data_IF_285703794303
#
_entry.id   IF_285703794303
#
_cell.length_a   1.000
_cell.length_b   1.000
_cell.length_c   1.000
_cell.angle_alpha   90.00
_cell.angle_beta   90.00
_cell.angle_gamma   90.00
#
_symmetry.space_group_name_H-M   'P 1'
#
loop_
_entity.id
_entity.type
_entity.pdbx_description
1 polymer ?
#
# COMPACT_ATOMS: atom_id res chain seq x y z
N UNK A 1 -14.09 -4.30 -5.59
CA UNK A 1 -13.47 -5.48 -5.63
C UNK A 1 -14.14 -6.00 -4.55
N UNK A 2 -13.48 -5.69 -3.11
CA UNK A 2 -14.56 -6.37 -1.85
C UNK A 2 -15.53 -5.74 -1.36
N UNK A 3 -16.48 -4.64 -2.02
CA UNK A 3 -17.86 -4.38 -1.49
C UNK A 3 -18.28 -5.38 -2.86
N UNK A 4 -18.00 -5.87 -3.74
CA UNK A 4 -18.83 -6.80 -4.72
C UNK A 4 -18.46 -8.57 -4.53
N UNK A 5 -18.16 -8.39 -3.09
CA UNK A 5 -17.49 -9.86 -2.79
C UNK A 5 -16.86 -10.45 -3.30
N UNK A 6 -16.09 -9.82 -4.41
CA UNK A 6 -14.75 -11.00 -4.62
C UNK A 6 -13.73 -11.36 -3.94
N UNK A 7 -13.22 -10.62 -3.11
CA UNK A 7 -12.61 -11.07 -1.94
C UNK A 7 -12.93 -10.88 -0.98
N UNK A 8 -12.35 -11.51 0.64
CA UNK A 8 -13.16 -11.46 1.54
C UNK A 8 -12.35 -10.27 2.74
N UNK A 9 -11.06 -10.05 2.08
CA UNK A 9 -10.24 -9.13 2.90
C UNK A 9 -9.56 -7.96 1.91
N UNK A 10 -9.38 -7.18 2.55
CA UNK A 10 -8.29 -5.64 2.00
C UNK A 10 -7.07 -5.54 2.53
N UNK A 11 -6.12 -5.89 2.67
CA UNK A 11 -4.57 -6.12 2.76
C UNK A 11 -4.10 -4.65 2.04
N UNK A 12 -3.68 -3.61 3.39
CA UNK A 12 -3.33 -2.12 3.04
C UNK A 12 -1.49 -2.40 2.93
N UNK A 13 -0.47 -2.42 2.30
CA UNK A 13 0.94 -2.62 3.00
C UNK A 13 1.92 -1.32 2.03
N UNK A 14 2.07 -0.57 3.14
CA UNK A 14 3.09 1.03 2.85
C UNK A 14 4.49 0.54 3.89
N UNK A 15 5.63 0.73 2.83
CA UNK A 15 6.69 0.63 3.31
C UNK A 15 7.01 2.43 4.63
N UNK A 16 6.92 2.10 5.64
CA UNK A 16 7.52 2.59 6.44
C UNK A 16 8.90 3.73 6.36
N UNK A 17 8.84 4.83 5.43
CA UNK A 17 9.93 5.75 5.18
C UNK A 17 9.73 6.84 5.98
N UNK A 18 10.73 6.88 7.55
CA UNK A 18 10.90 7.63 7.97
C UNK A 18 11.08 8.91 7.39
N UNK A 19 10.35 10.09 7.91
CA UNK A 19 11.07 11.40 7.34
C UNK A 19 12.67 11.61 7.73
N UNK A 20 12.82 11.31 9.35
CA UNK A 20 14.14 11.07 9.83
C UNK A 20 14.16 10.25 10.00
N UNK A 21 15.96 9.76 9.93
CA UNK A 21 16.29 8.25 9.95
C UNK A 21 16.25 7.88 11.41
N UNK A 22 14.84 7.81 11.78
CA UNK A 22 13.90 7.29 13.41
C UNK A 22 13.91 5.56 13.00
N UNK A 23 14.64 5.03 13.32
CA UNK A 23 14.31 3.48 13.34
C UNK A 23 12.94 3.33 14.39
N UNK A 24 12.21 3.19 13.37
CA UNK A 24 10.53 2.57 13.87
C UNK A 24 10.88 1.30 14.71
N UNK A 25 11.90 0.74 15.22
CA UNK A 25 11.76 -0.93 16.18
C UNK A 25 11.80 0.43 17.17
N UNK A 26 12.27 1.27 17.68
CA UNK A 26 12.71 2.23 18.58
C UNK A 26 11.90 2.75 19.03
N UNK A 27 10.03 3.14 18.27
CA UNK A 27 9.16 3.49 19.01
C UNK A 27 8.49 2.50 20.24
N UNK A 28 8.10 3.72 21.50
CA UNK A 28 7.34 2.88 22.12
C UNK A 28 5.86 2.71 21.92
N UNK A 29 5.30 1.66 22.48
CA UNK A 29 3.93 1.46 21.95
C UNK A 29 3.69 -0.30 21.49
N UNK A 30 2.26 -0.68 21.09
CA UNK A 30 2.19 -1.43 20.57
C UNK A 30 2.14 -1.79 19.14
N UNK A 31 2.04 -3.24 18.40
CA UNK A 31 2.35 -2.89 16.55
C UNK A 31 1.33 -2.00 15.88
N UNK A 32 0.34 -2.22 16.24
CA UNK A 32 -0.57 -0.91 16.21
C UNK A 32 -0.72 0.19 15.86
N UNK A 33 -0.02 0.88 17.12
CA UNK A 33 0.27 2.35 17.35
C UNK A 33 1.05 2.57 16.67
N UNK A 34 2.16 1.45 16.31
CA UNK A 34 3.25 1.93 15.31
C UNK A 34 2.89 2.52 14.11
N UNK A 35 1.88 1.56 13.83
CA UNK A 35 2.06 1.10 12.06
C UNK A 35 0.45 2.11 11.84
N UNK A 36 0.03 2.56 12.65
CA UNK A 36 -1.41 3.09 12.52
C UNK A 36 -0.99 4.51 11.85
N UNK A 37 0.05 5.06 12.37
CA UNK A 37 0.40 6.45 11.75
C UNK A 37 0.44 6.65 10.33
N UNK A 38 1.52 5.64 9.94
CA UNK A 38 1.43 5.71 8.41
C UNK A 38 0.42 5.07 7.43
N UNK A 39 -0.45 4.59 8.16
CA UNK A 39 -1.60 4.24 7.34
C UNK A 39 -3.26 5.17 7.14
N UNK A 40 -2.71 6.42 8.09
CA UNK A 40 -3.67 7.23 7.86
C UNK A 40 -4.05 7.82 7.18
N UNK A 41 -3.59 8.16 5.99
CA UNK A 41 -4.00 8.82 4.88
C UNK A 41 -4.99 7.56 3.95
N UNK A 42 -4.29 6.19 3.84
CA UNK A 42 -5.10 5.51 3.16
C UNK A 42 -6.57 4.93 3.61
N UNK A 43 -6.39 5.28 5.06
CA UNK A 43 -8.01 5.07 5.98
C UNK A 43 -8.60 5.76 5.59
N UNK A 44 -8.35 7.16 5.51
CA UNK A 44 -9.14 8.32 5.70
C UNK A 44 -9.42 8.42 4.07
N UNK A 45 -9.00 8.19 3.03
CA UNK A 45 -9.37 7.53 1.68
C UNK A 45 -10.40 6.69 1.55
N UNK A 46 -10.15 5.61 2.29
CA UNK A 46 -11.46 4.88 2.36
C UNK A 46 -12.61 5.18 3.23
N UNK A 47 -12.85 5.85 4.10
CA UNK A 47 -13.59 6.67 5.01
C UNK A 47 -14.46 7.39 3.81
N UNK A 48 -13.31 8.33 3.06
CA UNK A 48 -14.45 9.65 2.33
C UNK A 48 -14.82 8.86 1.21
N UNK A 49 -14.65 7.81 0.68
CA UNK A 49 -14.84 7.38 -0.63
C UNK A 49 -15.87 5.65 -0.34
N UNK A 50 -16.47 5.69 0.48
CA UNK A 50 -16.81 4.44 1.47
C UNK A 50 -18.03 4.91 1.20
N UNK A 51 -19.40 4.49 0.72
CA UNK A 51 -20.19 4.72 0.91
C UNK A 51 -21.45 4.62 2.16
N UNK A 52 -21.32 5.96 2.99
CA UNK A 52 -21.76 5.63 4.59
C UNK A 52 -21.57 4.51 5.21
N UNK A 53 -20.04 4.17 5.28
CA UNK A 53 -19.35 3.66 6.40
C UNK A 53 -19.16 4.37 6.99
N UNK A 54 -19.15 4.41 8.63
CA UNK A 54 -18.93 5.30 9.51
C UNK A 54 -17.25 4.65 10.14
N UNK A 55 -16.49 6.24 10.36
CA UNK A 55 -15.14 6.10 10.53
C UNK A 55 -14.19 5.31 11.27
N UNK A 56 -15.07 4.72 12.19
CA UNK A 56 -14.89 3.67 13.26
C UNK A 56 -14.27 2.14 13.32
N UNK A 57 -15.90 2.14 11.49
CA UNK A 57 -15.60 0.87 10.56
C UNK A 57 -14.36 0.36 10.03
N UNK A 58 -13.34 1.32 10.05
CA UNK A 58 -11.90 1.30 9.33
C UNK A 58 -10.68 0.92 10.82
N UNK A 59 -10.93 0.82 11.75
CA UNK A 59 -10.40 0.30 12.87
C UNK A 59 -9.88 -1.32 12.21
N UNK A 60 -8.93 -2.07 12.34
CA UNK A 60 -8.59 -3.06 11.99
C UNK A 60 -8.78 -3.93 13.35
N UNK A 61 -8.76 -3.67 14.37
CA UNK A 61 -8.75 -4.47 15.55
C UNK A 61 -10.43 -4.67 16.16
N UNK A 62 -11.82 -3.60 15.04
CA UNK A 62 -12.63 -3.75 15.50
C UNK A 62 -13.45 -5.08 14.71
N UNK A 63 -13.69 -5.94 15.45
CA UNK A 63 -14.97 -7.32 14.74
C UNK A 63 -16.02 -6.71 14.45
N UNK A 64 -16.68 -5.85 15.02
CA UNK A 64 -18.26 -5.47 15.15
C UNK A 64 -17.94 -4.67 13.48
N UNK A 65 -17.13 -3.83 13.27
CA UNK A 65 -17.04 -2.80 12.21
C UNK A 65 -16.23 -3.86 11.01
N UNK A 66 -15.60 -4.89 10.92
CA UNK A 66 -15.67 -5.69 9.79
C UNK A 66 -16.45 -6.63 9.41
N UNK A 67 -17.86 -6.74 10.17
CA UNK A 67 -18.54 -7.37 10.17
C UNK A 67 -19.96 -6.36 9.27
N UNK A 68 -19.50 -5.04 9.62
CA UNK A 68 -20.45 -4.26 9.02
C UNK A 68 -19.98 -3.67 7.70
N UNK A 69 -18.71 -3.72 7.05
CA UNK A 69 -18.27 -3.34 6.39
C UNK A 69 -18.15 -4.69 4.89
N UNK A 70 -18.44 -5.91 5.43
CA UNK A 70 -18.28 -7.27 5.13
C UNK A 70 -17.28 -8.00 4.29
N UNK A 71 -15.75 -7.57 5.01
CA UNK A 71 -14.60 -7.81 4.48
C UNK A 71 -13.61 -6.96 5.93
N UNK A 72 -12.65 -7.99 6.04
CA UNK A 72 -11.38 -7.73 6.96
C UNK A 72 -10.91 -6.54 6.44
N UNK A 73 -10.09 -5.54 7.08
CA UNK A 73 -9.13 -4.47 6.53
C UNK A 73 -7.74 -5.50 7.38
N UNK A 74 -6.75 -5.27 6.91
CA UNK A 74 -5.52 -5.64 7.36
C UNK A 74 -4.45 -4.73 7.06
N UNK A 75 -3.88 -4.41 8.25
CA UNK A 75 -2.90 -3.06 7.54
C UNK A 75 -1.38 -3.70 7.92
N UNK A 76 -0.50 -3.51 7.24
CA UNK A 76 1.32 -4.30 7.31
C UNK A 76 2.23 -3.97 7.03
N UNK A 77 3.37 -3.73 7.17
CA UNK A 77 4.61 -3.61 6.78
C UNK A 77 5.07 -4.65 6.43
N UNK A 78 5.81 -4.51 4.91
CA UNK A 78 6.85 -5.51 4.61
C UNK A 78 7.66 -6.29 5.26
N UNK A 79 8.21 -5.70 6.77
CA UNK A 79 9.28 -6.30 7.30
C UNK A 79 8.58 -7.62 8.12
N UNK A 80 7.19 -7.07 8.15
CA UNK A 80 6.22 -8.35 9.13
C UNK A 80 5.78 -9.47 7.97
N UNK A 81 5.99 -8.82 6.97
CA UNK A 81 5.13 -10.32 5.65
C UNK A 81 5.83 -11.33 6.03
N UNK A 82 7.01 -11.18 6.21
CA UNK A 82 8.04 -13.02 5.93
C UNK A 82 7.75 -14.07 6.50
N UNK A 83 7.11 -14.84 5.55
CA UNK A 83 6.37 -16.03 5.82
C UNK A 83 5.10 -16.19 6.29
N UNK A 84 4.15 -14.96 5.76
CA UNK A 84 2.58 -14.69 5.53
C UNK A 84 2.28 -15.60 4.26
N UNK A 85 1.24 -16.21 4.25
CA UNK A 85 0.38 -16.31 3.09
C UNK A 85 -0.88 -16.06 2.82
N UNK A 86 -0.93 -15.15 1.54
CA UNK A 86 -2.21 -14.04 1.92
C UNK A 86 -3.32 -14.83 0.48
N UNK A 87 -4.71 -14.98 1.17
CA UNK A 87 -5.54 -15.79 0.49
C UNK A 87 -6.86 -15.02 0.75
N UNK A 88 -7.74 -14.90 -0.43
CA UNK A 88 -8.74 -14.58 -0.84
C UNK A 88 -8.89 -12.86 -0.05
N UNK A 89 -7.87 -12.37 -1.27
CA UNK A 89 -7.23 -11.26 -0.70
C UNK A 89 -6.80 -10.28 -1.87
N UNK A 90 -7.48 -8.91 -1.73
CA UNK A 90 -6.16 -7.72 -2.56
C UNK A 90 -5.39 -7.11 -1.49
N UNK A 91 -4.43 -7.53 -1.65
CA UNK A 91 -3.57 -6.61 -1.10
C UNK A 91 -2.82 -5.10 -2.05
N UNK A 92 -3.05 -4.08 -1.52
CA UNK A 92 -2.32 -3.01 -2.25
C UNK A 92 -1.18 -2.75 -1.52
N UNK A 93 -0.39 -2.49 -2.55
CA UNK A 93 1.28 -1.97 -1.74
C UNK A 93 1.52 -0.57 -2.17
N UNK A 94 1.12 0.13 -1.13
CA UNK A 94 1.46 2.14 -1.65
C UNK A 94 2.69 2.37 -1.48
N UNK A 95 3.24 3.37 -2.04
CA UNK A 95 4.41 3.79 -2.25
C UNK A 95 5.26 3.25 -2.83
N UNK A 96 5.32 2.32 -3.36
CA UNK A 96 5.84 1.51 -3.98
C UNK A 96 7.56 1.58 -4.58
N UNK A 97 7.48 2.67 -4.80
CA UNK A 97 9.09 3.22 -5.36
C UNK A 97 10.20 3.19 -4.27
N UNK A 98 9.45 3.07 -3.35
CA UNK A 98 10.97 3.07 -2.07
C UNK A 98 11.01 1.35 -1.58
N UNK A 99 10.58 0.46 -2.81
CA UNK A 99 10.41 -0.88 -2.22
C UNK A 99 12.09 -1.57 -3.19
N UNK A 100 12.37 -2.10 -2.84
CA UNK A 100 13.66 -2.94 -2.80
C UNK A 100 13.48 -4.05 -4.03
N UNK A 101 14.24 -4.60 -5.11
CA UNK A 101 13.94 -5.66 -5.58
C UNK A 101 13.31 -6.88 -4.80
N UNK A 102 14.13 -6.82 -4.19
CA UNK A 102 13.72 -7.97 -2.70
C UNK A 102 12.73 -7.72 -1.62
N UNK A 103 12.02 -6.62 -1.08
CA UNK A 103 11.01 -6.34 -0.99
C UNK A 103 9.65 -6.56 -2.15
N UNK A 104 9.89 -6.23 -3.25
CA UNK A 104 9.36 -6.37 -4.20
C UNK A 104 8.53 -7.89 -4.47
N UNK A 105 10.05 -8.75 -4.67
CA UNK A 105 10.19 -9.91 -4.82
C UNK A 105 8.90 -11.42 -3.17
N UNK A 106 9.67 -10.42 -2.57
CA UNK A 106 8.79 -11.15 -1.28
C UNK A 106 7.62 -10.85 -1.21
N UNK A 107 6.69 -9.59 -1.28
CA UNK A 107 5.37 -9.89 -0.80
C UNK A 107 4.94 -10.07 -2.16
N UNK A 108 5.01 -10.06 -3.59
CA UNK A 108 5.11 -10.63 -4.59
C UNK A 108 4.28 -12.48 -4.67
N UNK A 109 5.70 -13.14 -3.85
CA UNK A 109 5.71 -14.62 -3.35
C UNK A 109 4.42 -14.74 -2.36
N UNK A 110 4.09 -14.02 -1.58
CA UNK A 110 3.21 -14.01 -0.57
C UNK A 110 1.81 -14.51 -1.14
N UNK A 111 1.26 -13.96 -2.35
CA UNK A 111 -0.10 -14.04 -2.70
C UNK A 111 -0.68 -15.68 -3.39
N UNK A 112 -1.36 -16.16 -2.52
CA UNK A 112 -1.93 -17.37 -2.87
C UNK A 112 -3.65 -17.20 -3.60
N UNK A 113 -4.22 -18.02 -3.51
CA UNK A 113 -5.29 -18.43 -3.90
C UNK A 113 -6.40 -17.66 -3.69
N UNK A 114 -6.89 -17.56 -4.90
CA UNK A 114 -7.98 -16.03 -4.52
C UNK A 114 -7.76 -14.71 -4.55
N UNK A 115 -6.25 -14.15 -4.83
CA UNK A 115 -5.82 -13.00 -4.13
C UNK A 115 -4.69 -12.26 -5.43
N UNK A 116 -4.76 -11.17 -5.07
CA UNK A 116 -4.21 -10.47 -6.28
C UNK A 116 -3.46 -9.16 -5.33
N UNK A 117 -2.52 -8.47 -6.18
CA UNK A 117 -1.46 -7.45 -5.55
C UNK A 117 -1.56 -6.44 -6.30
N UNK A 118 -1.48 -5.14 -6.13
CA UNK A 118 -2.04 -3.79 -6.93
C UNK A 118 -1.01 -2.73 -5.85
N UNK A 119 0.17 -2.39 -6.99
CA UNK A 119 1.74 -1.51 -7.06
C UNK A 119 0.92 -0.21 -7.25
N UNK A 120 0.71 0.83 -5.85
CA UNK A 120 0.83 1.77 -6.51
C UNK A 120 1.91 2.80 -6.11
N UNK A 121 2.29 3.72 -7.06
CA UNK A 121 3.47 4.76 -6.87
C UNK A 121 3.96 5.66 -7.77
N UNK A 122 4.87 6.50 -7.38
CA UNK A 122 5.41 7.33 -8.32
C UNK A 122 6.58 7.30 -8.34
N UNK A 123 7.54 7.07 -9.18
CA UNK A 123 8.91 6.66 -9.54
C UNK A 123 9.78 7.64 -9.45
N UNK A 124 8.86 8.87 -9.94
CA UNK A 124 9.84 10.22 -9.72
C UNK A 124 10.17 10.71 -8.49
N UNK A 125 9.02 10.35 -7.20
CA UNK A 125 9.29 10.58 -6.05
C UNK A 125 10.50 9.79 -5.60
N UNK A 126 10.63 8.59 -5.90
CA UNK A 126 11.40 7.88 -5.16
C UNK A 126 12.95 8.21 -4.38
N UNK A 127 13.24 7.81 -3.18
CA UNK A 127 14.28 8.27 -2.80
C UNK A 127 15.38 7.85 -3.32
N UNK A 128 16.85 8.95 -3.68
CA UNK A 128 17.82 8.63 -3.91
C UNK A 128 18.58 7.18 -4.14
N UNK A 129 18.30 6.79 -3.13
CA UNK A 129 19.16 5.44 -2.91
C UNK A 129 18.09 4.39 -3.57
N UNK A 130 16.75 4.49 -3.67
CA UNK A 130 16.38 3.93 -4.48
C UNK A 130 16.04 4.30 -6.05
N UNK A 131 16.27 4.84 -6.58
CA UNK A 131 16.21 5.51 -8.07
C UNK A 131 17.29 4.54 -8.94
N UNK A 132 18.50 4.34 -8.19
CA UNK A 132 19.12 3.49 -8.87
C UNK A 132 18.79 1.57 -8.85
N UNK A 133 18.00 1.47 -7.97
CA UNK A 133 17.84 0.12 -7.96
C UNK A 133 16.36 -0.30 -7.38
N UNK A 134 15.15 0.51 -8.24
CA UNK A 134 13.79 0.43 -7.69
C UNK A 134 13.39 -0.63 -8.37
N UNK A 135 12.54 -1.57 -7.01
CA UNK A 135 12.05 -3.32 -7.48
C UNK A 135 10.58 -2.88 -8.20
N UNK A 136 10.33 -1.60 -8.30
CA UNK A 136 9.07 -1.45 -9.19
C UNK A 136 9.87 -1.52 -10.87
N UNK A 137 10.49 -0.19 -10.72
CA UNK A 137 10.95 -0.33 -12.50
C UNK A 137 11.34 -1.69 -13.08
N UNK A 138 12.41 -2.59 -12.13
CA UNK A 138 12.87 -4.04 -12.81
C UNK A 138 11.42 -4.77 -12.89
N UNK A 139 10.62 -4.83 -12.11
CA UNK A 139 9.38 -5.66 -11.93
C UNK A 139 8.62 -5.01 -13.32
N UNK A 140 8.20 -4.16 -13.62
CA UNK A 140 7.99 -3.58 -14.39
C UNK A 140 8.28 -4.19 -15.99
N UNK A 141 9.52 -4.07 -15.89
CA UNK A 141 10.37 -4.13 -17.52
C UNK A 141 10.39 -6.09 -17.30
N UNK A 142 10.46 -6.94 -16.28
CA UNK A 142 10.33 -7.82 -16.59
C UNK A 142 9.08 -8.87 -16.95
N UNK A 143 8.10 -8.39 -16.38
CA UNK A 143 6.50 -8.58 -16.09
C UNK A 143 5.85 -7.84 -17.52
N UNK A 144 6.67 -6.94 -18.28
CA UNK A 144 5.98 -6.42 -19.68
C UNK A 144 5.07 -7.50 -20.50
N UNK A 145 4.32 -7.12 -20.72
CA UNK A 145 3.27 -8.38 -21.85
C UNK A 145 2.90 -9.45 -21.16
N UNK A 146 3.17 -9.75 -20.29
CA UNK A 146 2.72 -11.35 -19.10
C UNK A 146 1.43 -10.75 -19.17
N UNK A 147 -0.11 -11.87 -19.71
CA UNK A 147 -1.28 -11.51 -19.42
C UNK A 147 -1.86 -11.62 -18.36
N UNK A 148 -0.98 -11.56 -16.99
CA UNK A 148 -1.25 -12.03 -15.67
C UNK A 148 -1.06 -10.55 -15.07
N UNK A 149 -0.33 -9.44 -16.00
CA UNK A 149 -0.33 -8.25 -15.19
C UNK A 149 -0.38 -7.18 -15.95
N UNK A 150 -1.30 -6.13 -15.31
CA UNK A 150 -1.57 -5.29 -15.56
C UNK A 150 -0.80 -3.90 -15.24
N UNK A 151 -0.59 -2.83 -16.41
CA UNK A 151 0.44 -1.59 -16.11
C UNK A 151 -0.64 -0.55 -16.88
N UNK A 152 -0.93 0.42 -15.24
CA UNK A 152 -1.42 1.52 -16.13
C UNK A 152 -0.70 2.61 -15.80
N UNK A 153 -0.46 3.92 -16.61
CA UNK A 153 0.35 5.12 -16.12
C UNK A 153 -0.86 6.12 -16.06
N UNK A 154 -0.85 6.96 -14.72
CA UNK A 154 -1.51 7.99 -14.79
C UNK A 154 -0.61 8.74 -15.49
N UNK A 155 -1.10 10.03 -16.77
CA UNK A 155 0.01 10.86 -16.95
C UNK A 155 -1.20 12.68 -16.24
N UNK A 156 -2.09 12.55 -15.94
CA UNK A 156 -2.83 13.90 -15.86
C UNK A 156 -2.69 14.46 -14.53
N UNK A 157 -1.63 15.19 -13.90
CA UNK A 157 -1.69 15.38 -12.32
C UNK A 157 -3.12 16.28 -11.95
N UNK A 158 -3.67 16.13 -11.36
CA UNK A 158 -4.87 16.25 -10.72
C UNK A 158 -4.88 17.23 -9.27
N UNK A 159 -3.71 17.54 -9.19
CA UNK A 159 -3.33 18.02 -7.61
C UNK A 159 -3.32 19.61 -8.06
N UNK A 160 -4.12 20.25 -6.91
CA UNK A 160 -4.27 21.34 -6.68
C UNK A 160 -3.03 22.85 -7.37
N UNK A 161 -3.36 23.92 -7.78
CA UNK A 161 -2.20 24.55 -9.05
C UNK A 161 -1.06 24.64 -7.49
N UNK A 162 -1.30 25.37 -6.22
CA UNK A 162 -0.75 25.42 -5.03
C UNK A 162 0.49 24.09 -5.21
N UNK A 163 -0.30 22.97 -4.73
CA UNK A 163 0.21 21.81 -4.85
C UNK A 163 1.39 21.40 -5.99
N UNK A 164 0.86 21.73 -7.58
CA UNK A 164 1.74 21.81 -8.22
C UNK A 164 2.87 22.75 -8.74
N UNK A 165 2.65 23.93 -7.59
CA UNK A 165 4.34 24.86 -7.54
C UNK A 165 5.03 24.46 -6.55
N UNK A 166 4.69 23.63 -5.57
CA UNK A 166 6.03 22.88 -4.54
C UNK A 166 6.21 21.57 -5.32
N UNK A 167 5.62 21.12 -6.09
CA UNK A 167 6.25 20.06 -6.97
C UNK A 167 7.56 20.41 -7.79
N UNK A 168 6.92 21.79 -8.05
CA UNK A 168 8.58 22.00 -9.38
C UNK A 168 9.82 22.45 -8.40
N UNK A 169 9.24 22.65 -7.30
CA UNK A 169 10.34 23.44 -6.64
C UNK A 169 11.98 22.90 -6.86
N UNK A 170 12.22 21.59 -7.54
CA UNK A 170 13.59 21.24 -7.55
C UNK A 170 14.08 21.11 -8.70
N UNK A 171 13.15 21.66 -10.03
CA UNK A 171 13.51 21.82 -10.90
C UNK A 171 13.90 23.51 -11.61
#
# INVERSE_FOLDING_TARGET
LVESYQYNKLMLVRNPVPADDIDIGALPGSKHNKVGSYFKSMTQYLKDYSNGIDIDSFDPTNEYAAKQRGYELIMEIPSFMKGMSVLDTIMIVDECEDLSLKQVKMLGTRIGKNSCIVFTGDYHQAEKKYKVDSGISKMIEHFKGNPLVGIVVLEEDVRSSTSKLFANLDN
#
